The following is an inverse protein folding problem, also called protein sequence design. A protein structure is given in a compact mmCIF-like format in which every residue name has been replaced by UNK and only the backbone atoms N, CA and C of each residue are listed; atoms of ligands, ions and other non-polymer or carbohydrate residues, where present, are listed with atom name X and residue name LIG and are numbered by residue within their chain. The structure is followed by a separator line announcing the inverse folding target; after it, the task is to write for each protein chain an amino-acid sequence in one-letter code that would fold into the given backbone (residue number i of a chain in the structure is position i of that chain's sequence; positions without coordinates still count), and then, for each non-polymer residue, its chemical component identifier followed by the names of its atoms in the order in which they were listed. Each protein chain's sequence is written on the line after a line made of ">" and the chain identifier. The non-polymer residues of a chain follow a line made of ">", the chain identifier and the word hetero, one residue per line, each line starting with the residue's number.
data_IF_981928291109
#
_entry.id   IF_981928291109
#
_cell.length_a   1.000
_cell.length_b   1.000
_cell.length_c   1.000
_cell.angle_alpha   90.00
_cell.angle_beta   90.00
_cell.angle_gamma   90.00
#
_symmetry.space_group_name_H-M   'P 1'
#
loop_
_entity.id
_entity.type
_entity.pdbx_description
1 polymer ?
#
# COMPACT_ATOMS: atom_id res chain seq x y z
N UNK A 1 2.40 8.59 -28.96
CA UNK A 1 2.05 7.86 -28.19
C UNK A 1 2.40 8.38 -26.46
N UNK A 2 2.18 8.85 -25.84
CA UNK A 2 1.92 9.86 -24.26
C UNK A 2 2.41 8.48 -23.42
N UNK A 3 3.21 8.78 -23.15
CA UNK A 3 4.69 8.39 -21.74
C UNK A 3 3.59 7.91 -20.95
N UNK A 4 2.62 8.59 -20.54
CA UNK A 4 1.71 8.24 -19.23
C UNK A 4 0.80 6.72 -19.96
N UNK A 5 0.12 7.02 -21.32
CA UNK A 5 -0.76 5.84 -21.80
C UNK A 5 0.17 4.51 -22.11
N UNK A 6 1.39 5.24 -22.51
CA UNK A 6 2.46 3.59 -22.43
C UNK A 6 2.55 2.95 -21.17
N UNK A 7 2.73 3.50 -20.19
CA UNK A 7 2.95 3.27 -18.94
C UNK A 7 1.85 2.36 -18.18
N UNK A 8 0.65 3.10 -18.57
CA UNK A 8 -0.49 2.72 -17.68
C UNK A 8 -0.91 1.36 -18.87
N UNK A 9 -0.51 0.74 -19.81
CA UNK A 9 -1.12 0.13 -20.62
C UNK A 9 -0.01 -1.11 -20.40
N UNK A 10 1.25 -0.70 -20.44
CA UNK A 10 1.94 -1.81 -19.84
C UNK A 10 1.77 -2.39 -18.54
N UNK A 11 1.30 -1.63 -17.40
CA UNK A 11 0.86 -1.83 -15.77
C UNK A 11 0.04 -2.95 -16.38
N UNK A 12 -1.40 -2.56 -16.50
CA UNK A 12 -2.30 -3.57 -16.80
C UNK A 12 -2.59 -4.55 -17.57
N UNK A 13 -1.17 -5.09 -18.61
CA UNK A 13 -0.95 -6.02 -18.85
C UNK A 13 -0.02 -6.76 -18.01
N UNK A 14 0.92 -6.53 -17.26
CA UNK A 14 1.21 -7.03 -16.02
C UNK A 14 0.36 -7.61 -15.31
N UNK A 15 -0.84 -6.69 -14.64
CA UNK A 15 -1.64 -7.31 -13.84
C UNK A 15 -2.71 -8.08 -14.47
N UNK A 16 -2.97 -8.34 -15.87
CA UNK A 16 -3.23 -8.91 -16.18
C UNK A 16 -2.84 -10.50 -16.88
N UNK A 17 -1.61 -10.31 -17.22
CA UNK A 17 -0.89 -11.50 -16.83
C UNK A 17 -0.43 -12.20 -15.99
N UNK A 18 -0.24 -11.40 -15.00
CA UNK A 18 -0.46 -12.02 -13.12
C UNK A 18 -1.64 -12.75 -13.13
N UNK A 19 -2.44 -11.89 -13.40
CA UNK A 19 -3.96 -12.75 -12.86
C UNK A 19 -4.27 -14.12 -13.46
N UNK A 20 -3.95 -14.02 -14.90
CA UNK A 20 -3.53 -15.42 -15.84
C UNK A 20 -2.88 -16.13 -14.64
N UNK A 21 -1.48 -15.77 -14.70
CA UNK A 21 -0.62 -16.92 -14.41
C UNK A 21 -1.50 -17.39 -13.11
N UNK A 22 -2.02 -16.90 -12.16
CA UNK A 22 -2.43 -17.32 -11.00
C UNK A 22 -3.83 -18.22 -10.72
N UNK A 23 -4.75 -18.08 -12.58
CA UNK A 23 -5.55 -18.81 -12.95
C UNK A 23 -5.22 -19.99 -13.33
N UNK A 24 -3.95 -20.49 -13.65
CA UNK A 24 -3.69 -21.41 -14.44
C UNK A 24 -2.73 -22.35 -13.08
N UNK A 25 -2.54 -22.07 -12.21
CA UNK A 25 -2.24 -22.64 -10.56
C UNK A 25 -3.43 -23.70 -11.03
N UNK A 26 -4.82 -23.09 -10.89
CA UNK A 26 -6.25 -23.40 -10.37
C UNK A 26 -6.36 -24.82 -11.90
N UNK A 27 -5.87 -24.46 -13.03
CA UNK A 27 -6.46 -25.26 -14.17
C UNK A 27 -6.11 -26.00 -14.25
N UNK A 28 -4.14 -26.31 -13.95
CA UNK A 28 -3.28 -27.15 -13.69
C UNK A 28 -3.83 -28.12 -13.08
N UNK A 29 -4.13 -27.64 -11.53
CA UNK A 29 -4.68 -28.80 -10.99
C UNK A 29 -5.98 -29.42 -11.01
N UNK A 30 -6.98 -29.10 -11.85
CA UNK A 30 -8.18 -29.36 -12.01
C UNK A 30 -7.90 -30.59 -13.33
N UNK A 31 -6.62 -30.02 -14.02
CA UNK A 31 -6.64 -30.98 -15.44
C UNK A 31 -5.17 -32.31 -14.65
N UNK A 32 -4.63 -32.32 -13.39
CA UNK A 32 -4.20 -33.31 -12.94
C UNK A 32 -5.46 -33.79 -12.16
N UNK A 33 -5.98 -34.17 -11.25
CA UNK A 33 -6.92 -34.30 -10.64
C UNK A 33 -7.65 -35.44 -11.79
N UNK A 34 -8.68 -34.63 -12.83
CA UNK A 34 -9.21 -35.36 -14.02
C UNK A 34 -8.31 -36.05 -14.62
N UNK A 35 -7.06 -36.06 -14.83
CA UNK A 35 -5.72 -36.89 -15.41
C UNK A 35 -6.11 -38.56 -13.89
N UNK A 36 -5.82 -38.04 -12.95
CA UNK A 36 -5.94 -39.27 -11.68
C UNK A 36 -6.48 -39.57 -11.74
N UNK A 37 -8.09 -39.51 -11.84
CA UNK A 37 -9.55 -39.81 -11.90
C UNK A 37 -9.49 -41.03 -13.24
N UNK A 38 -8.80 -40.90 -14.27
CA UNK A 38 -8.78 -41.66 -15.37
C UNK A 38 -10.02 -41.08 -16.18
N UNK A 39 -10.40 -39.72 -16.17
CA UNK A 39 -11.34 -39.25 -16.80
C UNK A 39 -11.20 -38.91 -17.89
N UNK A 40 -9.74 -38.29 -18.42
CA UNK A 40 -9.05 -38.07 -19.88
C UNK A 40 -8.25 -39.13 -20.21
N UNK A 41 -7.60 -39.69 -19.46
CA UNK A 41 -6.68 -41.04 -19.76
C UNK A 41 -6.25 -42.32 -19.11
N UNK A 42 -6.09 -42.90 -19.75
CA UNK A 42 -6.08 -44.31 -19.06
C UNK A 42 -4.78 -44.44 -18.30
N UNK A 43 -4.15 -44.05 -17.35
CA UNK A 43 -2.76 -44.09 -16.47
C UNK A 43 -2.79 -45.25 -15.82
N UNK A 44 -1.38 -45.80 -15.53
CA UNK A 44 -0.65 -46.61 -14.41
C UNK A 44 -1.12 -45.98 -13.30
N UNK A 45 -0.96 -46.94 -12.20
CA UNK A 45 -1.37 -46.26 -10.58
C UNK A 45 -0.23 -45.46 -10.11
N UNK A 46 0.87 -45.58 -10.77
CA UNK A 46 1.95 -44.70 -10.54
C UNK A 46 1.69 -43.21 -10.96
N UNK A 47 1.06 -43.12 -11.85
CA UNK A 47 0.90 -41.84 -12.85
C UNK A 47 -0.13 -40.78 -12.13
N UNK A 48 -1.12 -41.71 -11.30
CA UNK A 48 -2.13 -41.52 -11.02
C UNK A 48 -1.92 -40.81 -9.65
N UNK A 49 -0.91 -41.62 -8.77
CA UNK A 49 -0.58 -41.01 -7.74
C UNK A 49 0.30 -39.68 -7.56
N UNK A 50 1.14 -39.93 -8.87
CA UNK A 50 1.79 -38.35 -8.89
C UNK A 50 1.12 -37.34 -9.70
N UNK A 51 -0.17 -37.67 -9.87
CA UNK A 51 -1.11 -36.74 -10.48
C UNK A 51 -1.77 -35.94 -9.28
N UNK A 52 -2.14 -36.82 -8.64
CA UNK A 52 -3.16 -36.34 -7.33
C UNK A 52 -2.37 -35.96 -6.32
N UNK A 53 -0.67 -35.97 -6.40
CA UNK A 53 -0.10 -35.54 -5.35
C UNK A 53 0.41 -34.21 -5.89
N UNK A 54 0.73 -33.88 -7.20
CA UNK A 54 1.20 -32.65 -7.74
C UNK A 54 -0.24 -31.71 -7.98
N UNK A 55 -1.55 -32.09 -8.21
CA UNK A 55 -2.91 -31.37 -8.37
C UNK A 55 -3.42 -31.06 -7.01
N UNK A 56 -2.85 -31.67 -5.70
CA UNK A 56 -2.92 -31.04 -4.82
C UNK A 56 -1.37 -29.69 -4.50
N UNK A 57 -0.49 -30.25 -4.91
CA UNK A 57 0.47 -29.10 -4.43
C UNK A 57 0.10 -27.99 -4.79
N UNK A 58 -0.24 -28.18 -6.66
CA UNK A 58 -1.26 -26.89 -7.31
C UNK A 58 -2.40 -25.66 -6.88
N UNK A 59 -3.31 -27.11 -6.45
CA UNK A 59 -4.58 -26.43 -5.66
C UNK A 59 -3.62 -25.68 -4.37
N UNK A 60 -3.08 -26.57 -3.45
CA UNK A 60 -2.43 -25.55 -2.18
C UNK A 60 -2.03 -23.92 -1.99
N UNK A 61 -0.86 -23.95 -3.60
CA UNK A 61 -0.28 -23.04 -3.73
C UNK A 61 -1.64 -21.89 -4.71
N UNK A 62 -2.24 -22.09 -5.20
CA UNK A 62 -3.28 -21.47 -5.44
C UNK A 62 -4.08 -20.46 -4.39
N UNK A 63 -4.47 -21.63 -3.29
CA UNK A 63 -5.58 -21.34 -1.91
C UNK A 63 -4.66 -20.25 -1.57
N UNK A 64 -3.26 -20.41 -0.94
CA UNK A 64 -2.60 -19.38 -0.53
C UNK A 64 -2.30 -18.39 -1.11
N UNK A 65 -2.04 -18.09 -2.41
CA UNK A 65 -2.29 -17.27 -3.21
C UNK A 65 -3.95 -16.05 -2.99
N UNK A 66 -5.02 -16.82 -3.49
CA UNK A 66 -6.22 -16.29 -3.07
C UNK A 66 -6.15 -15.66 -1.56
N UNK A 67 -5.88 -16.40 -0.75
CA UNK A 67 -5.84 -15.99 1.05
C UNK A 67 -4.85 -14.65 1.36
N UNK A 68 -3.87 -14.74 0.35
CA UNK A 68 -2.79 -13.47 0.48
C UNK A 68 -3.92 -12.28 0.20
N UNK A 69 -4.20 -12.86 -1.04
CA UNK A 69 -4.90 -11.25 -1.83
C UNK A 69 -6.29 -10.67 -0.97
N UNK A 70 -7.06 -12.07 -0.59
CA UNK A 70 -7.94 -11.82 0.55
C UNK A 70 -7.54 -10.76 2.05
N UNK A 71 -6.58 -10.73 2.24
CA UNK A 71 -5.98 -10.31 3.53
C UNK A 71 -5.02 -9.08 3.20
N UNK A 72 -4.95 -8.70 2.18
CA UNK A 72 -4.22 -7.59 1.51
C UNK A 72 -5.66 -6.85 1.51
N UNK A 73 -6.98 -6.89 0.72
CA UNK A 73 -7.80 -5.99 0.52
C UNK A 73 -8.54 -6.13 1.94
N UNK A 74 -8.19 -7.06 3.26
CA UNK A 74 -9.56 -6.61 3.89
C UNK A 74 -8.39 -5.44 5.02
N UNK A 75 -6.43 -6.04 4.70
CA UNK A 75 -5.86 -4.51 5.49
C UNK A 75 -6.25 -3.05 4.65
N UNK A 76 -6.48 -3.46 3.69
CA UNK A 76 -6.56 -2.12 3.09
C UNK A 76 -7.85 -0.88 3.13
N UNK A 77 -9.18 -1.97 3.58
CA UNK A 77 -10.56 -1.51 4.18
C UNK A 77 -10.29 -1.25 5.78
N UNK A 78 -9.37 -1.56 6.15
CA UNK A 78 -9.04 -1.12 8.04
C UNK A 78 -8.42 0.08 7.85
N UNK A 79 -7.34 -0.08 6.59
CA UNK A 79 -6.26 1.58 6.58
C UNK A 79 -8.09 2.65 6.02
N UNK A 80 -8.58 2.44 5.35
CA UNK A 80 -9.73 3.33 4.84
C UNK A 80 -10.64 3.66 6.02
N UNK A 81 -10.61 2.60 6.68
CA UNK A 81 -11.37 3.27 8.08
C UNK A 81 -11.06 3.44 8.65
N UNK A 82 -9.89 3.64 8.80
CA UNK A 82 -8.73 5.04 9.57
C UNK A 82 -8.63 6.34 9.12
N UNK A 83 -8.96 6.60 7.96
CA UNK A 83 -9.04 7.59 7.31
C UNK A 83 -9.63 8.87 7.90
N UNK A 84 -8.93 10.37 8.13
CA UNK A 84 -9.25 11.39 8.60
C UNK A 84 -9.46 12.51 7.71
N UNK A 85 -10.60 13.13 7.82
CA UNK A 85 -10.93 14.24 6.98
C UNK A 85 -9.79 15.44 6.81
N UNK A 86 -8.78 15.50 6.13
CA UNK A 86 -7.60 16.95 6.34
C UNK A 86 -8.41 17.92 6.03
N UNK A 87 -9.38 18.02 4.94
CA UNK A 87 -9.92 19.51 4.94
C UNK A 87 -10.45 19.89 5.90
N UNK A 88 -11.78 19.00 7.05
CA UNK A 88 -12.25 19.44 8.30
C UNK A 88 -11.27 19.76 9.13
N UNK A 89 -10.12 18.76 9.39
CA UNK A 89 -9.39 18.92 10.46
C UNK A 89 -8.56 20.32 10.74
N UNK A 90 -8.12 20.73 9.44
CA UNK A 90 -7.37 21.78 9.44
C UNK A 90 -8.08 23.01 8.57
N UNK A 91 -9.77 23.39 8.81
CA UNK A 91 -11.05 24.35 8.26
C UNK A 91 -10.54 25.58 9.02
N UNK A 92 -10.09 25.59 10.08
CA UNK A 92 -10.08 27.28 11.16
C UNK A 92 -8.37 27.44 11.34
N UNK A 93 -7.24 26.63 10.54
CA UNK A 93 -6.01 27.13 10.51
C UNK A 93 -5.40 27.97 9.71
N UNK A 94 -5.23 29.06 9.82
CA UNK A 94 -4.13 30.02 9.19
C UNK A 94 -3.40 29.25 8.26
N UNK A 95 -2.69 29.55 7.44
CA UNK A 95 -2.00 29.10 6.62
C UNK A 95 -0.78 29.92 6.30
N UNK A 96 0.58 29.39 6.71
CA UNK A 96 1.45 30.44 6.17
C UNK A 96 1.53 30.30 4.70
N UNK A 97 2.29 30.78 3.98
CA UNK A 97 2.34 31.06 2.38
C UNK A 97 2.78 29.59 2.02
N UNK A 98 3.89 29.23 2.69
CA UNK A 98 4.51 28.06 1.80
C UNK A 98 3.35 26.90 1.99
N UNK A 99 2.79 26.90 3.04
CA UNK A 99 1.21 26.00 2.78
C UNK A 99 0.22 25.73 2.78
N UNK A 100 -0.02 27.23 2.07
CA UNK A 100 -1.21 27.90 0.92
C UNK A 100 -1.39 27.37 -0.18
N UNK A 101 0.24 27.38 -0.32
CA UNK A 101 0.92 27.56 -2.01
C UNK A 101 0.63 25.75 -2.39
N UNK A 102 1.44 24.70 -1.59
CA UNK A 102 1.34 23.47 -1.69
C UNK A 102 -0.43 23.19 -1.49
N UNK A 103 -0.89 23.75 -0.82
CA UNK A 103 -2.48 23.46 -0.39
C UNK A 103 -3.30 23.71 -2.14
N UNK A 104 -3.14 25.02 -2.45
CA UNK A 104 -4.02 25.38 -3.46
C UNK A 104 -3.44 24.04 -4.79
N UNK A 105 -2.00 24.21 -5.25
CA UNK A 105 -1.84 23.08 -6.04
C UNK A 105 -2.01 21.70 -5.41
N UNK A 106 -2.40 21.15 -4.45
CA UNK A 106 -2.68 19.60 -4.43
C UNK A 106 -4.30 19.50 -4.84
N UNK A 107 -5.10 20.47 -4.13
CA UNK A 107 -6.79 20.61 -4.53
C UNK A 107 -7.07 21.01 -6.26
N UNK A 108 -5.56 21.76 -6.77
CA UNK A 108 -5.94 21.79 -8.48
C UNK A 108 -5.90 20.47 -8.93
N UNK A 109 -4.59 20.09 -8.77
CA UNK A 109 -3.91 19.13 -9.75
C UNK A 109 -3.88 17.80 -9.11
N UNK A 110 -4.08 17.54 -8.13
CA UNK A 110 -3.87 16.34 -7.27
C UNK A 110 -5.28 15.64 -6.01
N UNK A 111 -6.22 16.93 -6.58
CA UNK A 111 -7.60 16.45 -5.66
C UNK A 111 -8.05 14.67 -6.11
N UNK A 112 -7.50 14.30 -6.96
CA UNK A 112 -8.43 12.83 -7.25
C UNK A 112 -7.11 12.09 -5.64
N UNK A 113 -6.01 12.36 -5.15
CA UNK A 113 -5.18 11.74 -3.97
C UNK A 113 -5.92 12.46 -2.87
N UNK A 114 -7.20 12.92 -2.43
CA UNK A 114 -7.34 13.63 -1.43
C UNK A 114 -7.56 12.32 -0.72
N UNK A 115 -8.20 11.17 -0.55
CA UNK A 115 -8.95 10.22 -0.13
C UNK A 115 -7.45 9.37 0.49
N UNK A 116 -6.46 9.30 -0.33
CA UNK A 116 -5.22 9.01 0.26
C UNK A 116 -4.87 10.07 0.65
N UNK A 117 -4.15 11.62 0.69
CA UNK A 117 -4.03 11.54 1.52
C UNK A 117 -4.58 11.73 3.44
N UNK A 118 -6.41 11.74 3.35
CA UNK A 118 -6.62 11.40 4.56
C UNK A 118 -6.38 9.84 5.29
N UNK A 119 -6.05 8.85 4.55
CA UNK A 119 -5.99 8.04 4.89
C UNK A 119 -4.85 7.55 5.17
N UNK A 120 -3.59 8.39 4.49
CA UNK A 120 -2.00 8.20 5.18
C UNK A 120 -1.99 8.71 6.73
N UNK A 121 -2.81 9.86 6.55
CA UNK A 121 -2.57 10.93 7.88
C UNK A 121 -3.51 10.68 8.89
N UNK A 122 -4.52 9.92 8.94
CA UNK A 122 -5.06 8.74 9.89
C UNK A 122 -4.48 7.40 10.24
N UNK A 123 -3.82 6.54 9.40
CA UNK A 123 -2.77 5.65 9.25
C UNK A 123 -1.55 6.25 10.60
N UNK A 124 -1.02 7.71 9.81
CA UNK A 124 0.21 7.74 10.98
C UNK A 124 -0.36 8.26 12.46
N UNK A 125 -1.69 8.54 12.65
CA UNK A 125 -2.24 8.98 13.86
C UNK A 125 -2.34 7.83 14.62
N UNK A 126 -2.85 6.83 13.92
CA UNK A 126 -2.97 5.25 14.41
C UNK A 126 -1.20 4.70 15.02
N UNK A 127 -0.40 4.93 13.95
CA UNK A 127 1.06 4.28 13.98
C UNK A 127 1.42 4.76 15.55
N UNK A 128 1.09 6.40 15.52
CA UNK A 128 1.91 6.90 16.65
C UNK A 128 1.06 6.56 18.07
N UNK A 129 -0.62 6.34 18.25
CA UNK A 129 -1.05 5.94 19.32
C UNK A 129 -0.51 4.36 19.94
N UNK A 130 -0.22 3.84 18.64
CA UNK A 130 0.24 2.76 18.96
C UNK A 130 1.83 2.08 19.41
N UNK A 131 2.63 3.22 19.18
CA UNK A 131 4.07 3.49 19.17
C UNK A 131 3.69 3.68 20.56
N UNK A 132 3.03 4.44 20.55
CA UNK A 132 3.46 5.29 22.09
C UNK A 132 2.66 4.74 23.40
N UNK A 133 1.55 3.88 23.09
CA UNK A 133 0.41 3.09 23.81
C UNK A 133 -0.46 4.11 24.39
N UNK A 134 -0.71 4.92 23.75
CA UNK A 134 -1.73 6.44 24.18
C UNK A 134 -2.69 6.45 23.65
N UNK A 135 -3.83 6.07 23.72
CA UNK A 135 -5.27 6.89 22.57
C UNK A 135 -5.55 7.59 22.53
N UNK A 136 -5.17 8.76 23.15
CA UNK A 136 -5.79 10.29 23.05
C UNK A 136 -4.50 10.66 22.29
N UNK A 137 -3.29 10.86 21.73
CA UNK A 137 -2.59 11.08 20.39
C UNK A 137 -3.56 11.65 19.55
N UNK A 138 -3.45 12.84 19.12
CA UNK A 138 -4.10 13.54 18.01
C UNK A 138 -2.52 14.24 17.52
N UNK A 139 -2.47 14.15 15.95
CA UNK A 139 -1.64 14.82 15.57
C UNK A 139 -2.35 16.02 14.22
N UNK A 140 -2.46 17.24 15.27
CA UNK A 140 -2.39 18.88 14.30
C UNK A 140 -1.61 19.32 13.92
N UNK A 141 -0.96 18.70 12.47
CA UNK A 141 0.17 19.68 12.39
C UNK A 141 0.13 19.99 10.75
N UNK A 142 0.73 21.44 10.34
CA UNK A 142 0.21 21.82 8.97
C UNK A 142 1.72 21.49 8.21
N UNK A 143 2.79 21.31 8.87
CA UNK A 143 4.15 20.53 8.29
C UNK A 143 3.38 19.28 7.92
N UNK A 144 3.14 18.01 9.05
CA UNK A 144 3.01 16.81 8.55
C UNK A 144 2.07 16.68 7.28
N UNK A 145 0.82 17.62 7.31
CA UNK A 145 -0.59 17.66 6.48
C UNK A 145 0.34 18.25 4.87
N UNK A 146 1.31 19.48 4.51
CA UNK A 146 2.35 19.43 3.82
C UNK A 146 3.26 18.25 3.10
N UNK A 147 4.21 17.69 3.90
CA UNK A 147 4.74 16.76 3.88
C UNK A 147 4.54 15.75 3.02
N UNK A 148 3.13 15.36 3.75
CA UNK A 148 2.48 14.30 2.82
C UNK A 148 1.87 15.13 1.45
N UNK A 149 0.82 16.39 1.43
CA UNK A 149 0.80 16.53 -0.10
C UNK A 149 2.14 16.73 -0.64
N UNK A 150 2.95 16.99 -0.47
CA UNK A 150 4.46 17.11 -1.35
C UNK A 150 5.14 15.31 -1.47
N UNK A 151 4.54 14.60 -0.70
CA UNK A 151 5.11 13.24 -1.27
C UNK A 151 4.35 12.66 -2.44
N UNK A 152 2.81 12.89 -1.76
CA UNK A 152 1.82 12.36 -3.11
C UNK A 152 2.48 13.39 -4.77
N UNK A 153 2.56 14.41 -4.53
CA UNK A 153 2.46 15.08 -5.65
C UNK A 153 4.27 14.73 -6.59
N UNK A 154 5.06 14.82 -5.33
CA UNK A 154 6.32 14.41 -5.92
C UNK A 154 6.45 12.91 -6.37
N UNK A 155 5.65 11.73 -5.97
CA UNK A 155 5.02 10.26 -6.28
C UNK A 155 4.57 10.45 -7.78
N UNK A 156 3.49 11.06 -7.95
CA UNK A 156 2.40 11.01 -8.82
C UNK A 156 3.46 11.94 -10.33
N UNK A 157 4.25 12.95 -10.22
CA UNK A 157 5.42 13.90 -10.84
C UNK A 157 6.59 12.79 -11.11
N UNK A 158 6.67 11.64 -10.29
CA UNK A 158 8.07 10.83 -10.85
C UNK A 158 7.77 9.48 -11.36
N UNK A 159 6.34 9.11 -11.24
CA UNK A 159 5.83 7.66 -11.53
C UNK A 159 5.15 7.74 -12.10
N UNK A 160 3.98 8.65 -11.93
CA UNK A 160 2.78 8.69 -12.60
C UNK A 160 1.97 8.31 -12.06
N UNK A 161 2.11 8.30 -10.77
CA UNK A 161 0.88 7.63 -9.67
C UNK A 161 1.31 7.74 -8.58
N UNK A 162 0.52 7.69 -7.78
CA UNK A 162 1.08 7.71 -5.60
C UNK A 162 0.19 6.70 -5.27
N UNK A 163 0.74 5.25 -4.86
CA UNK A 163 0.35 4.22 -4.57
C UNK A 163 0.40 4.16 -2.43
N UNK A 164 -0.82 4.89 -2.17
CA UNK A 164 -1.54 4.99 -0.94
C UNK A 164 -0.72 3.44 0.17
N UNK A 165 -0.70 2.72 -0.50
CA UNK A 165 -0.71 1.02 0.37
C UNK A 165 0.95 0.56 0.48
N UNK A 166 1.50 1.13 -0.99
CA UNK A 166 2.84 1.04 -0.74
C UNK A 166 3.47 1.58 0.12
N UNK A 167 3.13 3.52 0.08
CA UNK A 167 3.60 4.07 1.07
C UNK A 167 3.62 4.04 2.46
N UNK A 168 1.88 3.61 3.10
CA UNK A 168 1.90 2.47 4.42
C UNK A 168 2.37 1.40 4.93
N UNK A 169 3.09 0.35 3.51
CA UNK A 169 4.01 -0.52 4.53
C UNK A 169 5.19 0.06 4.27
N UNK A 170 6.12 1.21 3.28
CA UNK A 170 7.30 1.54 3.73
C UNK A 170 7.26 2.67 5.01
N UNK A 171 6.40 3.14 5.25
CA UNK A 171 5.86 3.74 6.51
C UNK A 171 6.54 3.08 7.69
N UNK A 172 5.32 1.48 8.04
CA UNK A 172 5.42 0.98 8.95
C UNK A 172 6.82 0.24 8.48
N UNK A 173 7.88 0.12 7.86
CA UNK A 173 8.93 -0.58 7.69
C UNK A 173 10.50 0.44 8.55
N UNK A 174 9.85 1.91 7.89
CA UNK A 174 10.81 2.69 8.46
C UNK A 174 10.51 2.96 10.73
N UNK A 175 9.14 3.02 10.64
CA UNK A 175 8.91 2.85 11.31
C UNK A 175 9.10 2.03 12.98
N UNK A 176 9.02 0.68 12.74
CA UNK A 176 9.43 -0.43 13.24
C UNK A 176 10.71 -0.89 12.91
N UNK A 177 11.74 -0.17 12.00
CA UNK A 177 13.19 -0.46 11.67
C UNK A 177 13.09 -1.71 11.29
N UNK A 178 12.48 -2.17 10.00
CA UNK A 178 12.16 -3.44 9.42
C UNK A 178 13.01 -3.28 8.46
N UNK A 179 13.69 -5.12 7.55
CA UNK A 179 14.45 -4.87 6.38
C UNK A 179 13.63 -4.18 5.55
N UNK A 180 14.35 -3.49 5.02
CA UNK A 180 13.95 -2.47 3.88
C UNK A 180 14.93 -2.70 2.39
N UNK A 181 13.97 -3.65 1.59
CA UNK A 181 15.22 -4.45 0.55
C UNK A 181 16.00 -3.21 -0.39
N UNK A 182 17.23 -2.89 -0.81
CA UNK A 182 18.03 -2.16 -1.01
C UNK A 182 17.85 -2.08 -2.80
N UNK A 183 17.20 -2.86 -3.14
CA UNK A 183 16.12 -2.72 -4.30
C UNK A 183 15.24 -1.15 -4.47
N UNK A 184 13.80 -1.76 -3.57
CA UNK A 184 12.75 -0.56 -3.14
C UNK A 184 13.50 0.54 -3.16
N UNK A 185 14.68 0.93 -1.89
CA UNK A 185 15.20 2.64 -1.79
C UNK A 185 15.97 2.77 -2.84
N UNK A 186 16.23 1.84 -3.79
CA UNK A 186 16.48 2.81 -4.95
C UNK A 186 15.78 2.70 -6.07
N UNK A 187 14.57 2.10 -5.96
CA UNK A 187 13.53 2.22 -7.00
C UNK A 187 12.57 3.24 -6.89
N UNK A 188 12.34 3.63 -5.27
CA UNK A 188 11.26 4.13 -4.57
C UNK A 188 11.74 5.39 -3.99
N UNK A 189 12.86 6.13 -4.24
CA UNK A 189 13.66 7.33 -3.90
C UNK A 189 12.97 8.06 -2.91
N UNK A 190 12.42 8.62 -3.57
CA UNK A 190 11.03 9.80 -3.11
C UNK A 190 10.01 9.11 -1.70
N UNK A 191 9.38 7.65 -1.85
CA UNK A 191 8.56 7.73 -0.80
C UNK A 191 9.50 7.38 0.39
N UNK A 192 10.74 7.19 0.42
CA UNK A 192 11.70 6.76 1.79
C UNK A 192 12.26 8.35 2.04
N UNK A 193 12.13 9.24 1.49
CA UNK A 193 12.67 10.30 1.54
C UNK A 193 11.80 11.54 2.86
N UNK A 194 10.31 11.69 1.82
CA UNK A 194 9.09 12.11 2.26
C UNK A 194 8.71 11.56 4.21
N UNK A 195 8.76 10.09 3.81
CA UNK A 195 8.33 9.19 4.71
C UNK A 195 9.17 9.41 6.17
N UNK A 196 10.56 9.34 5.87
CA UNK A 196 11.25 9.26 7.25
C UNK A 196 11.30 10.95 7.63
N UNK A 197 10.74 12.29 6.92
CA UNK A 197 10.93 13.07 7.22
C UNK A 197 9.19 13.21 7.83
N UNK A 198 8.37 12.74 7.72
CA UNK A 198 7.02 12.33 8.25
C UNK A 198 6.82 11.91 9.80
N UNK A 199 7.56 10.90 9.54
CA UNK A 199 8.22 9.82 11.26
C UNK A 199 8.71 10.86 11.71
N UNK A 200 9.82 11.56 11.77
CA UNK A 200 10.46 12.41 12.50
C UNK A 200 9.28 13.31 12.96
N UNK A 201 9.14 14.23 12.11
CA UNK A 201 8.13 15.56 12.26
C UNK A 201 6.71 15.24 13.54
N UNK A 202 6.34 13.61 13.01
CA UNK A 202 5.34 12.95 13.92
C UNK A 202 5.71 12.83 15.14
N UNK A 203 7.02 12.37 15.22
CA UNK A 203 7.84 11.63 16.80
C UNK A 203 8.05 13.22 17.60
N UNK A 204 8.48 13.91 16.64
CA UNK A 204 8.70 15.56 17.68
C UNK A 204 7.95 16.22 17.97
N UNK A 205 6.37 16.34 17.03
CA UNK A 205 5.17 17.13 17.79
C UNK A 205 4.50 16.31 18.69
N UNK A 206 4.46 14.68 18.65
CA UNK A 206 3.95 13.58 19.84
C UNK A 206 4.81 14.33 21.10
N UNK A 207 6.12 13.99 20.92
CA UNK A 207 6.74 14.20 22.10
C UNK A 207 6.59 15.92 23.39
N UNK A 208 6.90 16.74 22.08
CA UNK A 208 6.69 18.70 22.54
C UNK A 208 4.68 18.62 22.99
N UNK A 209 3.89 17.79 22.44
CA UNK A 209 2.84 18.41 22.63
C UNK A 209 1.68 17.37 23.61
N UNK A 210 2.65 16.05 23.70
CA UNK A 210 1.48 14.99 24.33
C UNK A 210 2.33 14.52 24.98
N UNK A 211 3.46 14.67 25.31
CA UNK A 211 4.44 13.56 26.46
C UNK A 211 5.38 14.99 27.50
N UNK A 212 6.29 15.96 26.77
CA UNK A 212 6.95 16.57 27.81
C UNK A 212 6.49 18.40 28.05
N UNK A 213 4.97 18.42 27.76
CA UNK A 213 4.12 18.85 27.92
C UNK A 213 3.89 18.93 29.74
N UNK A 214 4.29 19.18 30.41
CA UNK A 214 4.30 19.30 32.00
C UNK A 214 4.90 20.78 32.48
#
# INVERSE_FOLDING_TARGET
>A
MDKRKKILIKNYAFETLGFLIVCLFLAISIILFLLGAKVIANLNLKAQIACYVFGSIFAIIFILIVIKIIMIYLTDNKYLKLSVDTNELFQNESLEDKYLISNEEFKKDYSRYQSSLDTLYGFLINLERKGYKRDYIEIKSLEIRYLMQQLIMSCDDAYDNFDIFMAIDFLKAIAKQKFIWKGDLKKYPIYFEYLRKIIKEANEYVLENHIQSK
#
